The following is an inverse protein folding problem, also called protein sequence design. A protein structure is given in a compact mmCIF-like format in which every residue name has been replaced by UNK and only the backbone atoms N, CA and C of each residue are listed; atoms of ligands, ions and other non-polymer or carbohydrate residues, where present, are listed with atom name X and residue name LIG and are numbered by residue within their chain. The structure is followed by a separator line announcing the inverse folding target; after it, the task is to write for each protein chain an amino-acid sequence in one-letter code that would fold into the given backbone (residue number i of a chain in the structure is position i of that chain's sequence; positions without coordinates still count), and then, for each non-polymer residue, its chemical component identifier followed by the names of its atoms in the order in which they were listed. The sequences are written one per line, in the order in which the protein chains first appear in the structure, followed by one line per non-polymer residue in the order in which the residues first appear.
data_IF_299726405939
#
_entry.id   IF_299726405939
#
_cell.length_a   1.000
_cell.length_b   1.000
_cell.length_c   1.000
_cell.angle_alpha   90.00
_cell.angle_beta   90.00
_cell.angle_gamma   90.00
#
_symmetry.space_group_name_H-M   'P 1'
#
loop_
_entity.id
_entity.type
_entity.pdbx_description
1 polymer ?
#
# COMPACT_ATOMS: atom_id res chain seq x y z
N UNK A 1 7.91 -9.44 -57.91
CA UNK A 1 7.12 -8.41 -57.01
C UNK A 1 6.21 -9.31 -55.80
N UNK A 2 7.85 -9.03 -54.74
CA UNK A 2 7.02 -9.87 -52.96
C UNK A 2 6.18 -8.78 -52.56
N UNK A 3 4.72 -8.97 -52.41
CA UNK A 3 4.04 -8.61 -51.75
C UNK A 3 4.70 -8.22 -50.38
N UNK A 4 4.92 -7.51 -49.55
CA UNK A 4 5.63 -6.81 -48.39
C UNK A 4 4.08 -7.11 -47.55
N UNK A 5 4.69 -8.28 -46.41
CA UNK A 5 3.11 -8.80 -45.67
C UNK A 5 3.31 -7.59 -44.94
N UNK A 6 2.17 -6.50 -44.74
CA UNK A 6 1.96 -5.43 -44.10
C UNK A 6 1.33 -6.38 -42.95
N UNK A 7 2.72 -6.28 -41.88
CA UNK A 7 2.83 -6.99 -40.45
C UNK A 7 1.44 -5.92 -39.87
N UNK A 8 0.73 -6.55 -39.04
CA UNK A 8 -0.01 -5.87 -38.43
C UNK A 8 0.58 -5.18 -37.23
N UNK A 9 0.46 -4.05 -36.96
CA UNK A 9 1.46 -2.90 -36.22
C UNK A 9 0.47 -3.33 -34.58
N UNK A 10 -0.90 -3.90 -34.79
CA UNK A 10 -1.02 -4.05 -33.40
C UNK A 10 -0.51 -5.74 -33.12
N UNK A 11 -0.32 -6.23 -33.51
CA UNK A 11 0.07 -7.83 -33.39
C UNK A 11 1.52 -7.62 -33.01
N UNK A 12 2.29 -6.73 -33.78
CA UNK A 12 3.93 -6.53 -33.73
C UNK A 12 3.82 -5.77 -31.63
N UNK A 13 2.85 -4.86 -31.86
CA UNK A 13 2.96 -4.25 -30.69
C UNK A 13 2.73 -4.92 -29.23
N UNK A 14 1.55 -5.78 -29.33
CA UNK A 14 1.38 -6.70 -28.33
C UNK A 14 2.39 -7.60 -27.93
N UNK A 15 3.01 -8.05 -29.19
CA UNK A 15 3.92 -9.24 -29.17
C UNK A 15 5.78 -8.54 -27.86
N UNK A 16 6.00 -7.32 -28.67
CA UNK A 16 6.82 -6.59 -28.51
C UNK A 16 6.40 -6.20 -26.54
N UNK A 17 4.90 -6.17 -26.24
CA UNK A 17 4.77 -6.22 -24.69
C UNK A 17 4.69 -6.79 -24.15
N UNK A 18 4.79 -8.52 -24.82
CA UNK A 18 4.70 -9.07 -24.05
C UNK A 18 6.17 -10.08 -24.06
N UNK A 19 6.81 -9.32 -24.91
CA UNK A 19 8.65 -9.57 -24.74
C UNK A 19 8.72 -8.58 -23.43
N UNK A 20 8.51 -7.63 -22.82
CA UNK A 20 8.85 -7.03 -21.69
C UNK A 20 8.15 -7.71 -20.54
N UNK A 21 6.80 -8.03 -20.72
CA UNK A 21 6.60 -9.00 -19.25
C UNK A 21 7.53 -10.13 -19.21
N UNK A 22 8.07 -10.98 -20.37
CA UNK A 22 8.75 -11.76 -19.98
C UNK A 22 9.87 -11.42 -19.52
N UNK A 23 10.42 -10.64 -19.82
CA UNK A 23 11.69 -9.33 -19.47
C UNK A 23 11.53 -8.98 -18.18
N UNK A 24 10.62 -9.27 -17.56
CA UNK A 24 10.00 -9.02 -15.82
C UNK A 24 10.02 -7.51 -15.80
N UNK A 25 9.81 -7.00 -16.99
CA UNK A 25 10.06 -5.33 -16.87
C UNK A 25 8.25 -5.18 -16.38
N UNK A 26 8.27 -4.18 -15.49
CA UNK A 26 6.65 -3.74 -14.77
C UNK A 26 6.07 -3.05 -15.99
N UNK A 27 5.18 -3.44 -16.25
CA UNK A 27 4.49 -2.46 -17.32
C UNK A 27 2.87 -2.45 -17.13
N UNK A 28 2.35 -1.32 -17.10
CA UNK A 28 1.49 -1.02 -16.52
C UNK A 28 0.02 -1.08 -17.68
N UNK A 29 -0.48 -2.46 -17.83
CA UNK A 29 -1.19 -2.69 -18.22
C UNK A 29 -2.27 -3.33 -17.46
N UNK A 30 -2.81 -2.48 -16.92
CA UNK A 30 -3.48 -3.09 -15.36
C UNK A 30 -4.84 -3.61 -15.53
N UNK A 31 -5.42 -3.42 -17.07
CA UNK A 31 -6.89 -4.25 -17.20
C UNK A 31 -6.35 -4.52 -18.80
N UNK A 32 -6.81 -5.86 -18.91
CA UNK A 32 -6.94 -6.31 -20.82
C UNK A 32 -7.36 -4.83 -21.83
N UNK A 33 -8.40 -3.58 -21.10
CA UNK A 33 -8.71 -2.85 -21.78
C UNK A 33 -7.63 -1.79 -21.94
N UNK A 34 -6.73 -1.55 -21.15
CA UNK A 34 -6.19 -0.39 -20.88
C UNK A 34 -4.46 -1.32 -21.98
N UNK A 35 -4.20 -2.32 -22.81
CA UNK A 35 -3.56 -3.15 -23.29
C UNK A 35 -4.27 -3.00 -24.80
N UNK A 36 -6.02 -3.23 -24.81
CA UNK A 36 -6.56 -2.76 -25.88
C UNK A 36 -6.50 -1.20 -26.45
N UNK A 37 -6.84 -0.41 -25.94
CA UNK A 37 -6.44 0.84 -25.50
C UNK A 37 -4.82 1.72 -26.28
N UNK A 38 -3.81 0.86 -25.97
CA UNK A 38 -2.65 1.02 -26.39
C UNK A 38 -2.25 0.90 -27.31
N UNK A 39 -2.58 -0.33 -28.17
CA UNK A 39 -2.63 -1.46 -29.02
C UNK A 39 -3.65 -0.34 -30.20
N UNK A 40 -4.24 0.00 -29.47
CA UNK A 40 -5.60 0.74 -30.74
C UNK A 40 -5.09 2.05 -31.17
N UNK A 41 -4.63 2.65 -29.98
CA UNK A 41 -3.35 4.09 -30.60
C UNK A 41 -2.65 4.07 -31.17
N UNK A 42 -1.62 2.81 -31.26
CA UNK A 42 -0.53 2.67 -32.28
C UNK A 42 -1.44 2.32 -33.43
N UNK A 43 -2.22 1.84 -33.51
CA UNK A 43 -3.50 1.51 -34.69
C UNK A 43 -2.99 3.06 -35.36
N UNK A 44 -4.15 3.65 -34.56
CA UNK A 44 -3.98 4.98 -35.27
C UNK A 44 -3.36 6.04 -35.59
N UNK A 45 -1.71 5.37 -34.93
CA UNK A 45 -0.94 5.97 -35.97
C UNK A 45 0.30 6.55 -34.81
N UNK A 46 -0.30 6.91 -33.43
CA UNK A 46 0.61 6.81 -32.22
C UNK A 46 1.77 6.03 -32.30
N UNK A 47 3.18 6.62 -32.20
CA UNK A 47 4.78 6.13 -32.06
C UNK A 47 4.39 4.84 -31.46
N UNK A 48 4.76 3.71 -31.39
CA UNK A 48 4.77 2.34 -30.65
C UNK A 48 5.81 2.10 -29.86
N UNK A 49 7.16 3.23 -29.86
CA UNK A 49 7.66 3.13 -28.73
C UNK A 49 7.69 4.46 -27.76
N UNK A 50 6.78 5.65 -28.14
CA UNK A 50 6.58 6.31 -26.83
C UNK A 50 5.65 5.94 -26.53
N UNK A 51 4.46 4.56 -26.58
CA UNK A 51 3.68 4.20 -26.44
C UNK A 51 3.95 3.21 -24.99
N UNK A 52 4.87 2.53 -25.71
CA UNK A 52 5.38 1.67 -24.77
C UNK A 52 6.61 1.93 -23.81
N UNK A 53 7.05 3.30 -23.67
CA UNK A 53 8.15 3.86 -23.02
C UNK A 53 6.84 4.47 -21.62
N UNK A 54 6.35 5.10 -21.98
CA UNK A 54 4.73 5.70 -21.13
C UNK A 54 4.60 4.39 -20.60
N UNK A 55 3.63 3.20 -21.17
CA UNK A 55 3.21 2.40 -20.03
C UNK A 55 4.93 1.77 -19.45
N UNK A 56 6.23 0.84 -19.81
CA UNK A 56 7.15 0.92 -18.84
C UNK A 56 6.78 2.07 -17.83
N UNK A 57 7.24 3.10 -17.67
CA UNK A 57 7.32 4.19 -17.04
C UNK A 57 6.38 4.24 -16.15
N UNK A 58 5.38 3.98 -16.46
CA UNK A 58 4.00 4.39 -15.27
C UNK A 58 4.15 2.60 -14.57
N UNK A 59 3.93 1.41 -15.43
CA UNK A 59 4.64 -0.04 -14.39
C UNK A 59 5.39 0.34 -13.83
N UNK A 60 6.76 1.21 -14.20
CA UNK A 60 7.82 1.29 -12.81
C UNK A 60 7.27 2.26 -11.83
N UNK A 61 6.63 2.91 -12.15
CA UNK A 61 6.10 4.09 -11.36
C UNK A 61 5.10 2.93 -9.96
N UNK A 62 4.53 2.47 -10.55
CA UNK A 62 3.06 1.27 -9.76
C UNK A 62 4.27 0.78 -9.10
N UNK A 63 4.92 -0.28 -9.51
CA UNK A 63 6.08 -1.19 -8.64
C UNK A 63 6.61 -0.14 -7.48
N UNK A 64 7.23 0.68 -7.79
CA UNK A 64 8.11 1.50 -6.68
C UNK A 64 7.15 1.68 -5.70
N UNK A 65 6.08 2.35 -5.82
CA UNK A 65 5.19 2.74 -4.87
C UNK A 65 4.32 1.27 -4.66
N UNK A 66 4.17 0.20 -5.06
CA UNK A 66 4.22 -1.50 -4.71
C UNK A 66 5.36 -1.49 -3.58
N UNK A 67 6.69 -1.50 -4.11
CA UNK A 67 7.44 -1.61 -2.91
C UNK A 67 7.67 -0.94 -1.65
N UNK A 68 7.10 0.61 -1.56
CA UNK A 68 7.28 1.19 -0.56
C UNK A 68 6.25 0.94 0.46
N UNK A 69 4.86 0.66 -0.08
CA UNK A 69 3.55 0.57 0.65
C UNK A 69 3.87 -0.42 1.59
N UNK A 70 4.75 -1.49 1.91
CA UNK A 70 5.47 -2.36 2.71
C UNK A 70 5.70 -2.21 4.17
N UNK A 71 7.10 -0.91 3.67
CA UNK A 71 8.18 -0.37 4.66
C UNK A 71 7.22 0.06 6.13
N UNK A 72 6.73 1.00 5.69
CA UNK A 72 6.03 1.66 6.93
C UNK A 72 5.46 0.55 7.79
N UNK A 73 4.87 -0.57 7.60
CA UNK A 73 4.69 -1.61 8.44
C UNK A 73 5.38 -2.52 8.91
N UNK A 74 6.49 -2.92 8.52
CA UNK A 74 7.66 -3.34 9.14
C UNK A 74 8.20 -3.06 10.51
N UNK A 75 8.60 -1.93 10.83
CA UNK A 75 8.66 -1.36 11.67
C UNK A 75 7.35 -1.59 13.20
N UNK A 76 6.53 -1.06 12.86
CA UNK A 76 5.26 -1.76 13.73
C UNK A 76 5.23 -2.79 13.92
N UNK A 77 5.22 -3.91 13.14
CA UNK A 77 4.69 -5.25 13.10
C UNK A 77 6.28 -5.76 13.67
N UNK A 78 7.47 -5.33 13.70
CA UNK A 78 8.49 -6.05 14.51
C UNK A 78 8.76 -5.62 15.83
N UNK A 79 7.94 -4.23 16.29
CA UNK A 79 8.36 -3.95 17.71
C UNK A 79 6.78 -4.81 18.06
N UNK A 80 6.06 -4.89 17.45
CA UNK A 80 4.66 -5.64 18.63
C UNK A 80 4.98 -7.31 18.37
N UNK A 81 5.58 -7.72 17.58
CA UNK A 81 6.46 -8.95 17.43
C UNK A 81 7.33 -9.18 18.54
N UNK A 82 8.07 -8.13 18.70
CA UNK A 82 8.92 -8.04 19.86
C UNK A 82 8.63 -8.22 21.51
N UNK A 83 8.06 -7.29 21.32
CA UNK A 83 6.78 -6.39 22.36
C UNK A 83 6.17 -7.95 23.46
N UNK A 84 5.47 -8.86 22.15
CA UNK A 84 4.59 -10.41 22.73
C UNK A 84 5.67 -11.33 23.21
N UNK A 85 6.41 -11.20 22.19
CA UNK A 85 8.01 -12.73 22.26
C UNK A 85 8.37 -12.08 23.67
N UNK A 86 8.59 -10.71 24.23
CA UNK A 86 9.02 -10.20 25.37
C UNK A 86 8.59 -10.75 26.80
N UNK A 87 6.88 -10.64 26.52
CA UNK A 87 6.08 -10.54 27.60
C UNK A 87 5.61 -12.27 27.90
N UNK A 88 5.99 -12.99 26.56
CA UNK A 88 5.67 -14.36 26.44
C UNK A 88 6.44 -14.68 27.58
N UNK A 89 8.06 -14.47 26.95
CA UNK A 89 9.62 -15.07 27.98
C UNK A 89 9.90 -14.52 29.18
N UNK A 90 9.39 -13.32 29.45
CA UNK A 90 9.30 -13.22 31.21
C UNK A 90 7.97 -13.90 31.89
N UNK A 91 7.03 -13.88 31.40
CA UNK A 91 5.48 -15.04 31.60
C UNK A 91 6.27 -16.01 32.25
N UNK A 92 7.11 -16.37 31.15
CA UNK A 92 7.52 -17.79 31.34
C UNK A 92 8.57 -18.17 32.20
N UNK A 93 9.60 -17.23 32.57
CA UNK A 93 10.67 -16.75 33.10
C UNK A 93 10.33 -16.62 34.47
N UNK A 94 9.50 -15.52 34.88
CA UNK A 94 9.46 -14.68 35.96
C UNK A 94 8.39 -15.64 36.90
N UNK A 95 7.59 -16.15 36.22
CA UNK A 95 6.42 -16.99 37.06
C UNK A 95 6.97 -18.26 37.91
N UNK A 96 7.67 -19.15 37.69
CA UNK A 96 8.72 -20.29 38.16
C UNK A 96 9.44 -19.13 39.47
N UNK A 97 10.52 -17.88 39.19
CA UNK A 97 10.45 -17.21 40.19
C UNK A 97 9.63 -16.70 41.52
N UNK A 98 8.77 -16.08 41.01
CA UNK A 98 7.76 -15.39 41.99
C UNK A 98 7.25 -17.17 43.05
N UNK A 99 6.49 -17.66 41.96
CA UNK A 99 6.54 -19.19 42.78
C UNK A 99 7.42 -19.16 44.07
N UNK A 100 8.76 -19.54 43.56
CA UNK A 100 9.71 -20.34 44.32
C UNK A 100 9.58 -18.99 45.82
N UNK A 101 9.72 -17.53 45.04
CA UNK A 101 10.01 -16.62 46.56
C UNK A 101 8.50 -16.53 47.70
N UNK A 102 7.67 -16.63 46.49
CA UNK A 102 5.99 -17.05 47.80
C UNK A 102 6.25 -18.24 48.51
N UNK A 103 6.55 -19.19 48.25
CA UNK A 103 7.02 -20.43 48.73
C UNK A 103 8.05 -20.14 50.06
N UNK A 104 8.78 -20.27 49.62
CA UNK A 104 10.10 -19.47 51.04
C UNK A 104 9.64 -18.59 51.73
N UNK A 105 9.04 -17.87 51.24
CA UNK A 105 8.36 -16.85 52.35
C UNK A 105 7.58 -17.00 53.39
N UNK A 106 6.73 -17.75 52.80
CA UNK A 106 4.90 -18.45 53.24
C UNK A 106 4.35 -17.08 53.05
N UNK A 107 4.30 -16.65 52.06
CA UNK A 107 3.79 -14.90 51.77
C UNK A 107 2.24 -15.84 51.28
N UNK A 108 0.68 -15.55 51.74
CA UNK A 108 -0.11 -15.89 51.12
C UNK A 108 -0.49 -15.64 49.27
N UNK A 109 -0.49 -16.02 48.54
CA UNK A 109 -0.46 -15.39 47.46
C UNK A 109 -1.67 -14.42 47.06
N UNK A 110 -0.80 -13.32 46.84
CA UNK A 110 -1.87 -12.19 46.49
C UNK A 110 -2.58 -12.32 45.19
N UNK A 111 -3.09 -10.73 44.48
CA UNK A 111 -4.01 -10.83 43.22
C UNK A 111 -2.81 -10.63 42.52
N UNK A 112 -1.14 -10.32 42.25
CA UNK A 112 -0.31 -10.52 41.14
C UNK A 112 0.32 -11.57 40.99
N UNK A 113 -0.13 -12.69 41.89
CA UNK A 113 0.09 -14.11 41.65
C UNK A 113 -0.70 -14.51 40.36
N UNK A 114 -2.12 -14.31 41.20
CA UNK A 114 -3.14 -14.77 40.28
C UNK A 114 -2.95 -14.38 38.76
N UNK A 115 -2.75 -13.05 38.94
CA UNK A 115 -2.91 -12.12 37.26
C UNK A 115 -1.79 -12.40 36.42
N UNK A 116 -0.35 -13.65 37.05
CA UNK A 116 0.88 -14.06 36.18
C UNK A 116 0.32 -15.25 35.95
N UNK A 117 -0.35 -15.90 36.59
CA UNK A 117 -1.23 -17.21 36.11
C UNK A 117 -2.05 -17.25 35.41
N UNK A 118 -3.20 -16.10 35.11
CA UNK A 118 -4.05 -15.69 33.84
C UNK A 118 -3.38 -15.17 32.89
N UNK A 119 -1.89 -14.22 33.28
CA UNK A 119 -1.64 -14.06 31.70
C UNK A 119 -0.41 -15.20 31.17
N UNK A 120 -0.43 -15.59 32.27
CA UNK A 120 0.18 -17.58 30.46
C UNK A 120 -0.33 -17.98 30.53
N UNK A 121 -1.95 -18.68 31.50
CA UNK A 121 -2.99 -19.11 30.28
C UNK A 121 -3.48 -18.30 29.56
N UNK A 122 -3.76 -17.34 29.20
CA UNK A 122 -3.96 -16.17 28.22
C UNK A 122 -2.68 -15.63 27.18
N UNK A 123 -2.07 -16.19 27.41
CA UNK A 123 -0.47 -16.52 26.54
C UNK A 123 -0.97 -16.54 25.02
N UNK A 124 -1.14 -17.76 25.07
CA UNK A 124 -1.21 -18.54 23.94
C UNK A 124 -2.38 -17.89 22.66
N UNK A 125 -3.46 -17.38 23.50
CA UNK A 125 -4.96 -16.92 22.99
C UNK A 125 -4.24 -15.16 22.92
N UNK A 126 -3.39 -14.67 23.46
CA UNK A 126 -2.90 -13.44 23.26
C UNK A 126 -2.01 -13.46 22.48
N UNK A 127 -1.09 -14.33 22.21
CA UNK A 127 -0.06 -14.44 20.77
C UNK A 127 -1.33 -15.22 19.49
N UNK A 128 -2.00 -15.88 19.87
CA UNK A 128 -2.89 -16.07 18.46
C UNK A 128 -3.84 -15.00 17.76
N UNK A 129 -4.40 -13.91 19.71
CA UNK A 129 -4.86 -12.62 18.35
C UNK A 129 -4.14 -11.42 18.29
N UNK A 130 -2.83 -11.65 18.46
CA UNK A 130 -2.06 -10.94 17.86
C UNK A 130 -1.55 -11.50 16.24
N UNK A 131 -1.43 -12.65 16.18
CA UNK A 131 -1.00 -13.02 14.94
C UNK A 131 -2.28 -13.12 14.17
N UNK A 132 -4.04 -13.23 14.50
CA UNK A 132 -4.87 -12.74 13.57
C UNK A 132 -4.62 -11.14 13.68
N UNK A 133 -4.74 -10.11 14.53
CA UNK A 133 -4.71 -9.15 13.96
C UNK A 133 -3.71 -8.63 12.80
N UNK A 134 -2.45 -8.79 13.09
CA UNK A 134 -0.94 -8.75 11.84
C UNK A 134 -2.43 -9.37 10.75
N UNK A 135 -2.31 -10.50 10.73
CA UNK A 135 -3.05 -11.12 9.47
C UNK A 135 -4.11 -10.45 8.78
N UNK A 136 -5.06 -9.78 9.84
CA UNK A 136 -6.06 -8.83 9.33
C UNK A 136 -5.84 -7.50 9.27
N UNK A 137 -4.36 -6.84 9.61
CA UNK A 137 -4.08 -5.77 9.04
C UNK A 137 -2.97 -5.53 7.86
N UNK A 138 -2.42 -7.12 7.81
CA UNK A 138 -1.90 -7.59 6.15
C UNK A 138 -2.72 -7.54 5.40
N UNK A 139 -3.90 -8.52 6.04
CA UNK A 139 -5.14 -8.43 4.83
C UNK A 139 -6.03 -7.11 4.19
N UNK A 140 -6.00 -5.61 5.37
CA UNK A 140 -6.50 -4.82 5.45
C UNK A 140 -5.33 -3.93 4.15
N UNK A 141 -4.25 -4.10 4.71
CA UNK A 141 -3.27 -3.32 3.75
C UNK A 141 -3.39 -4.28 2.13
N UNK A 142 -3.12 -5.04 1.98
CA UNK A 142 -3.33 -5.83 0.54
C UNK A 142 -4.92 -5.99 -0.24
N UNK A 143 -5.93 -6.03 0.85
CA UNK A 143 -6.90 -5.96 0.00
C UNK A 143 -7.39 -4.25 -0.16
N UNK A 144 -6.99 -3.16 0.25
CA UNK A 144 -7.07 -2.08 0.17
C UNK A 144 -6.00 -1.64 -1.53
N UNK A 145 -5.06 -2.46 -1.43
CA UNK A 145 -4.41 -2.30 -2.79
C UNK A 145 -5.50 -2.61 -3.77
N UNK A 146 -6.62 -3.58 -3.92
CA UNK A 146 -7.67 -4.18 -4.80
C UNK A 146 -8.58 -3.10 -4.50
N UNK A 147 -9.19 -2.21 -3.55
CA UNK A 147 -10.00 -1.58 -2.93
C UNK A 147 -10.01 -0.05 -3.30
N UNK A 148 -8.65 0.59 -3.52
CA UNK A 148 -8.53 2.15 -3.48
C UNK A 148 -8.26 2.30 -5.18
N UNK A 149 -8.62 1.82 -5.83
CA UNK A 149 -9.53 2.29 -7.46
C UNK A 149 -10.16 3.78 -7.18
N UNK A 150 -9.86 4.82 -6.47
CA UNK A 150 -9.70 6.01 -6.72
C UNK A 150 -9.44 6.07 -8.50
N UNK A 151 -10.14 7.09 -8.78
CA UNK A 151 -9.64 7.17 -10.52
C UNK A 151 -7.99 7.39 -10.41
N UNK A 152 -7.86 5.97 -11.41
CA UNK A 152 -6.34 5.33 -11.40
C UNK A 152 -5.55 6.66 -11.83
N UNK A 153 -4.63 7.69 -10.83
CA UNK A 153 -3.79 8.78 -11.23
C UNK A 153 -3.02 8.13 -12.00
N UNK A 154 -2.11 7.17 -11.92
CA UNK A 154 -1.69 6.03 -13.01
C UNK A 154 -2.25 5.65 -14.17
N UNK A 155 -2.85 5.60 -13.92
CA UNK A 155 -4.00 4.94 -15.57
C UNK A 155 -4.39 6.65 -16.33
N UNK A 156 -4.83 7.38 -15.52
CA UNK A 156 -4.95 8.59 -16.12
C UNK A 156 -3.60 9.51 -16.62
N UNK A 157 -2.83 8.93 -16.06
CA UNK A 157 -1.60 9.82 -16.74
C UNK A 157 -0.71 9.13 -17.80
N UNK A 158 -0.79 7.68 -17.68
CA UNK A 158 -1.06 6.66 -18.86
C UNK A 158 -1.48 6.95 -20.02
N UNK A 159 -3.27 7.61 -19.55
CA UNK A 159 -4.09 7.85 -20.80
C UNK A 159 -4.30 9.16 -21.51
N UNK A 160 -3.53 10.40 -20.62
CA UNK A 160 -2.49 11.40 -20.54
C UNK A 160 -1.78 11.27 -22.02
N UNK A 161 -0.75 10.59 -21.42
CA UNK A 161 0.66 10.03 -22.47
C UNK A 161 0.12 9.66 -23.82
N UNK A 162 -0.28 8.60 -23.26
CA UNK A 162 -1.54 7.78 -25.06
C UNK A 162 -2.15 8.74 -25.82
N UNK A 163 -2.90 9.61 -25.01
CA UNK A 163 -3.31 11.07 -26.16
C UNK A 163 -2.77 12.13 -26.47
N UNK A 164 -1.65 12.28 -25.48
CA UNK A 164 -0.24 13.01 -26.25
C UNK A 164 0.29 12.08 -27.36
N UNK A 165 0.63 11.29 -27.24
CA UNK A 165 1.26 10.74 -28.51
C UNK A 165 0.29 10.52 -29.61
N UNK A 166 -1.03 10.53 -29.61
CA UNK A 166 -2.10 10.24 -30.73
C UNK A 166 -2.14 11.50 -31.66
N UNK A 167 -1.94 12.96 -30.45
CA UNK A 167 -2.03 14.26 -30.80
C UNK A 167 -0.82 14.67 -31.63
N UNK A 168 0.83 14.15 -31.55
CA UNK A 168 1.89 14.04 -32.08
C UNK A 168 1.52 13.41 -33.34
N UNK A 169 1.11 12.43 -33.32
CA UNK A 169 0.47 11.84 -34.82
C UNK A 169 -0.82 12.29 -35.51
N UNK A 170 -1.87 13.34 -35.33
CA UNK A 170 -2.29 14.54 -35.89
C UNK A 170 -3.81 13.71 -36.06
N UNK A 171 -4.09 12.64 -35.18
CA UNK A 171 -4.70 11.94 -35.05
C UNK A 171 -6.14 12.93 -34.99
N UNK A 172 -7.41 12.66 -34.98
CA UNK A 172 -8.59 13.73 -34.87
C UNK A 172 -9.07 13.05 -33.52
N UNK A 173 -9.60 14.16 -32.67
CA UNK A 173 -10.14 14.27 -31.50
C UNK A 173 -11.25 12.97 -30.96
N UNK A 174 -12.02 13.02 -32.18
CA UNK A 174 -13.42 12.09 -32.08
C UNK A 174 -12.50 10.36 -31.79
N UNK A 175 -11.74 10.39 -33.04
CA UNK A 175 -11.10 8.58 -32.58
C UNK A 175 -10.37 9.07 -31.44
N UNK A 176 -9.63 10.10 -31.25
CA UNK A 176 -9.38 9.58 -29.92
C UNK A 176 -10.06 9.47 -28.24
N UNK A 177 -11.23 9.61 -28.64
CA UNK A 177 -12.33 9.30 -27.43
C UNK A 177 -12.39 7.80 -27.19
N UNK A 178 -12.25 7.26 -27.95
CA UNK A 178 -12.95 5.65 -27.28
C UNK A 178 -11.23 4.78 -26.47
N UNK A 179 -10.12 5.92 -27.27
CA UNK A 179 -8.66 5.17 -26.26
C UNK A 179 -8.93 6.18 -24.66
N UNK A 180 -9.32 7.31 -25.37
CA UNK A 180 -9.54 7.92 -23.62
C UNK A 180 -10.66 7.02 -22.61
N UNK A 181 -11.86 6.77 -23.01
CA UNK A 181 -12.91 6.08 -22.19
C UNK A 181 -12.19 4.88 -21.78
N UNK A 182 -11.56 3.83 -22.56
CA UNK A 182 -10.60 2.86 -22.17
C UNK A 182 -9.89 3.17 -21.11
N UNK A 183 -9.49 4.48 -20.66
CA UNK A 183 -8.55 4.93 -19.07
C UNK A 183 -9.65 5.55 -18.25
N UNK A 184 -10.70 5.80 -18.81
CA UNK A 184 -11.91 6.11 -17.76
C UNK A 184 -11.71 7.79 -17.81
N UNK A 185 -10.99 8.42 -18.65
CA UNK A 185 -10.88 10.04 -18.77
C UNK A 185 -12.05 10.52 -19.22
N UNK A 186 -13.03 9.71 -19.99
CA UNK A 186 -14.12 10.26 -20.34
C UNK A 186 -15.44 10.54 -19.52
N UNK A 187 -15.73 9.77 -18.39
CA UNK A 187 -16.86 9.90 -17.94
C UNK A 187 -16.82 10.67 -16.23
N UNK A 188 -15.83 10.78 -15.69
CA UNK A 188 -15.72 11.10 -14.94
C UNK A 188 -14.84 12.26 -14.43
N UNK A 189 -15.46 13.23 -15.71
CA UNK A 189 -15.27 14.60 -15.13
C UNK A 189 -15.83 15.68 -14.60
N UNK A 190 -15.72 15.93 -13.16
CA UNK A 190 -15.93 16.14 -12.02
C UNK A 190 -14.81 17.08 -11.58
N UNK A 191 -13.62 16.69 -12.28
CA UNK A 191 -11.98 17.82 -12.33
C UNK A 191 -10.95 17.05 -12.98
N UNK A 192 -10.36 18.39 -13.39
CA UNK A 192 -10.13 19.92 -13.42
C UNK A 192 -10.29 20.13 -15.20
N UNK A 193 -9.57 21.78 -15.54
CA UNK A 193 -10.13 22.00 -17.03
C UNK A 193 -9.59 21.56 -17.77
N UNK A 194 -7.88 20.57 -17.32
CA UNK A 194 -7.23 19.82 -18.53
C UNK A 194 -7.88 18.67 -19.16
N UNK A 195 -8.89 18.21 -18.98
CA UNK A 195 -9.48 17.20 -20.19
C UNK A 195 -10.43 17.25 -20.84
N UNK A 196 -11.27 18.90 -20.71
CA UNK A 196 -12.09 19.80 -21.29
C UNK A 196 -10.57 20.51 -22.65
N UNK A 197 -9.73 20.54 -22.45
CA UNK A 197 -8.47 20.55 -23.10
C UNK A 197 -7.90 19.90 -24.24
N UNK A 198 -7.75 18.54 -23.68
CA UNK A 198 -7.43 17.53 -24.20
C UNK A 198 -8.48 16.88 -25.18
N UNK A 199 -10.03 17.68 -25.29
CA UNK A 199 -10.71 16.90 -26.05
C UNK A 199 -11.01 18.51 -27.19
N UNK A 200 -10.59 19.48 -27.43
CA UNK A 200 -10.61 20.04 -28.08
C UNK A 200 -10.18 22.03 -27.80
N UNK A 201 -10.86 22.01 -26.75
CA UNK A 201 -10.68 23.82 -26.57
C UNK A 201 -9.25 24.26 -26.53
N UNK A 202 -9.16 25.44 -27.40
CA UNK A 202 -7.91 26.10 -28.04
C UNK A 202 -7.72 27.26 -26.91
N UNK A 203 -6.32 27.42 -25.84
CA UNK A 203 -6.33 27.96 -25.14
C UNK A 203 -5.28 28.95 -25.28
N UNK A 204 -5.27 29.23 -26.66
CA UNK A 204 -4.60 30.91 -26.83
C UNK A 204 -3.01 30.73 -27.30
N UNK A 205 -2.43 29.22 -27.35
CA UNK A 205 -0.85 29.50 -27.74
C UNK A 205 0.12 28.41 -27.33
N UNK A 206 -0.31 27.27 -26.18
CA UNK A 206 0.02 26.13 -25.65
C UNK A 206 -0.49 24.90 -26.75
N UNK A 207 0.22 24.12 -27.30
CA UNK A 207 0.29 23.19 -28.11
C UNK A 207 -0.55 22.11 -27.42
N UNK A 208 -1.41 21.37 -28.10
CA UNK A 208 -2.26 20.08 -27.47
C UNK A 208 -1.39 18.84 -26.78
N UNK A 209 -0.67 18.54 -26.74
CA UNK A 209 0.56 17.70 -26.67
C UNK A 209 1.19 17.88 -25.32
N UNK A 210 1.19 19.14 -25.12
CA UNK A 210 2.06 19.85 -24.14
C UNK A 210 1.18 19.44 -23.22
N UNK A 211 0.19 20.83 -23.11
CA UNK A 211 -0.64 20.69 -21.80
C UNK A 211 -1.18 18.54 -21.84
N UNK A 212 -1.31 18.13 -22.56
CA UNK A 212 -1.83 16.82 -21.93
C UNK A 212 -0.50 15.72 -21.94
N UNK A 213 0.88 16.33 -21.57
CA UNK A 213 1.97 15.66 -20.83
C UNK A 213 2.42 16.44 -19.76
N UNK A 214 1.68 17.62 -19.23
CA UNK A 214 1.29 18.49 -18.45
C UNK A 214 0.54 17.66 -17.42
N UNK A 215 -0.44 17.69 -18.15
CA UNK A 215 -2.03 16.46 -17.30
C UNK A 215 -1.35 15.24 -17.28
N UNK A 216 -0.42 14.82 -17.64
CA UNK A 216 -0.14 13.82 -17.31
C UNK A 216 0.92 13.54 -15.76
N UNK A 217 1.81 14.51 -15.70
CA UNK A 217 3.07 14.75 -14.80
C UNK A 217 1.88 15.51 -13.67
N UNK A 218 0.84 16.19 -13.88
CA UNK A 218 -0.03 16.59 -12.73
C UNK A 218 -0.75 15.68 -12.18
N UNK A 219 -1.34 14.38 -12.60
CA UNK A 219 -2.14 13.39 -12.58
C UNK A 219 -0.87 12.44 -11.89
N UNK A 220 0.01 12.02 -11.86
CA UNK A 220 1.31 11.46 -11.46
C UNK A 220 1.65 12.28 -9.74
N UNK A 221 1.84 13.37 -9.72
CA UNK A 221 2.22 14.16 -8.66
C UNK A 221 1.04 14.03 -7.35
N UNK A 222 -0.32 14.46 -8.05
CA UNK A 222 -1.77 14.08 -7.13
C UNK A 222 -1.72 12.67 -6.51
N UNK A 223 -1.62 11.52 -7.45
CA UNK A 223 -1.06 10.16 -7.18
C UNK A 223 -0.32 10.21 -5.70
N UNK A 224 0.67 11.05 -6.12
CA UNK A 224 2.14 10.46 -5.17
C UNK A 224 1.41 11.53 -3.53
N UNK A 225 1.22 12.66 -4.33
CA UNK A 225 0.01 13.30 -2.98
C UNK A 225 -0.94 12.91 -2.13
N UNK A 226 -1.64 11.98 -2.52
CA UNK A 226 -2.69 11.67 -1.98
C UNK A 226 -2.53 10.22 -1.57
N UNK A 227 -1.69 9.16 -1.95
CA UNK A 227 -1.37 8.13 -1.63
C UNK A 227 -0.17 8.50 -0.37
N UNK A 228 0.65 9.45 -0.76
CA UNK A 228 1.33 10.00 0.58
C UNK A 228 1.12 10.25 1.78
N UNK A 229 -0.02 11.79 2.14
CA UNK A 229 0.04 12.28 3.26
C UNK A 229 -1.30 11.33 4.40
N UNK A 230 -2.51 11.46 4.06
CA UNK A 230 -3.60 11.14 4.81
C UNK A 230 -3.39 9.61 4.83
N UNK A 231 -3.19 8.80 4.29
CA UNK A 231 -3.26 7.20 4.46
C UNK A 231 -1.95 6.83 5.07
N UNK A 232 -0.32 7.52 4.89
CA UNK A 232 0.55 7.44 6.10
C UNK A 232 0.69 7.62 6.98
N UNK A 233 -0.13 8.95 7.56
CA UNK A 233 -0.55 9.70 9.00
C UNK A 233 -1.60 8.91 9.56
N UNK A 234 -2.64 8.66 8.64
CA UNK A 234 -3.68 7.12 9.43
C UNK A 234 -2.78 5.48 9.77
N UNK A 235 -1.64 5.46 8.69
CA UNK A 235 -0.86 3.69 8.75
C UNK A 235 -0.46 4.37 10.16
N UNK A 236 0.30 5.65 10.10
CA UNK A 236 1.02 5.63 11.65
C UNK A 236 0.19 5.99 12.81
N UNK A 237 -0.84 6.50 12.74
CA UNK A 237 -1.60 6.20 14.11
C UNK A 237 -1.92 5.20 14.43
N UNK A 238 -2.15 4.31 13.79
CA UNK A 238 -2.58 2.86 13.65
C UNK A 238 -1.60 2.23 14.31
N UNK A 239 -0.56 2.34 13.96
CA UNK A 239 0.68 1.83 14.11
C UNK A 239 1.48 1.93 15.26
N UNK A 240 0.82 3.09 15.96
CA UNK A 240 1.33 3.71 17.27
C UNK A 240 0.12 3.44 18.19
N UNK A 241 -0.60 3.60 17.91
CA UNK A 241 -2.38 3.23 18.70
C UNK A 241 -2.05 1.50 18.93
N UNK A 242 -1.48 0.46 18.29
CA UNK A 242 -1.36 -0.81 18.68
C UNK A 242 0.29 -1.26 19.18
N UNK A 243 1.46 -0.33 18.70
CA UNK A 243 2.41 -0.30 19.66
C UNK A 243 2.30 0.05 21.17
N UNK A 244 1.84 1.20 21.33
CA UNK A 244 1.64 1.49 22.61
C UNK A 244 0.46 1.05 23.04
N UNK A 245 -1.11 0.05 22.74
CA UNK A 245 -1.41 -0.79 23.82
C UNK A 245 -0.58 -2.31 23.70
N UNK A 246 -0.04 -2.74 22.82
CA UNK A 246 0.93 -3.86 23.39
C UNK A 246 2.24 -3.35 24.53
N UNK A 247 2.97 -2.08 24.22
CA UNK A 247 3.59 -1.91 25.32
C UNK A 247 2.89 -1.42 27.16
N UNK A 248 2.23 -0.77 26.85
CA UNK A 248 1.31 -0.93 28.15
C UNK A 248 0.64 -2.32 28.45
N UNK A 249 0.26 -3.15 27.65
CA UNK A 249 -0.01 -4.08 28.50
C UNK A 249 1.11 -5.24 28.84
N UNK A 250 2.33 -5.20 28.27
CA UNK A 250 3.58 -5.70 29.10
C UNK A 250 4.10 -4.89 29.62
N UNK A 251 3.87 -3.61 30.33
CA UNK A 251 4.23 -2.90 31.65
C UNK A 251 2.95 -3.45 32.93
N UNK A 252 1.77 -3.21 32.71
CA UNK A 252 1.41 -3.82 33.54
C UNK A 252 1.97 -5.24 33.84
N UNK A 253 1.82 -6.16 32.88
CA UNK A 253 2.25 -7.40 33.59
C UNK A 253 3.91 -7.56 34.37
N UNK A 254 4.59 -6.71 33.78
CA UNK A 254 5.77 -6.49 34.10
C UNK A 254 5.38 -5.87 35.92
N UNK A 255 4.59 -4.45 36.21
CA UNK A 255 4.83 -4.09 37.21
C UNK A 255 3.88 -3.92 37.99
N UNK A 256 3.05 -4.69 37.83
CA UNK A 256 1.41 -5.16 39.01
C UNK A 256 1.86 -6.72 39.87
N UNK A 257 2.92 -7.40 39.80
CA UNK A 257 3.12 -8.48 40.56
C UNK A 257 4.58 -7.80 41.62
N UNK A 258 5.29 -6.92 41.06
CA UNK A 258 6.27 -5.90 41.85
C UNK A 258 5.50 -5.52 42.72
N UNK A 259 4.49 -4.74 42.65
CA UNK A 259 3.72 -3.48 43.45
C UNK A 259 3.04 -4.40 44.53
N UNK A 260 2.25 -5.47 44.00
CA UNK A 260 1.71 -6.36 44.87
C UNK A 260 3.00 -6.77 45.66
N UNK A 261 3.55 -7.42 45.44
CA UNK A 261 4.81 -7.60 46.09
C UNK A 261 5.68 -6.85 47.37
N UNK A 262 5.88 -5.51 46.67
CA UNK A 262 6.49 -4.48 47.85
C UNK A 262 5.47 -4.30 48.83
N UNK A 263 4.15 -4.21 48.44
CA UNK A 263 2.78 -3.80 49.31
C UNK A 263 2.67 -5.21 50.10
N UNK A 264 2.96 -6.40 50.14
CA UNK A 264 3.05 -7.57 50.90
C UNK A 264 3.57 -7.26 52.12
N UNK A 265 5.08 -7.08 51.55
CA UNK A 265 6.44 -6.97 52.52
C UNK A 265 6.16 -5.78 52.85
N UNK A 266 5.49 -4.58 52.76
CA UNK A 266 5.31 -3.47 53.75
C UNK A 266 4.39 -3.61 55.18
N UNK A 267 3.51 -4.64 54.32
CA UNK A 267 2.70 -4.54 55.40
C UNK A 267 2.97 -5.83 56.78
N UNK A 268 3.66 -6.54 56.17
CA UNK A 268 4.23 -7.67 56.97
C UNK A 268 5.17 -6.89 57.52
N UNK A 269 5.76 -5.78 57.67
CA UNK A 269 7.10 -5.32 58.12
C UNK A 269 6.29 -4.08 59.37
N UNK A 270 4.71 -3.78 59.49
CA UNK A 270 4.32 -2.74 60.35
C UNK A 270 3.55 -3.25 61.27
N UNK A 271 3.51 -4.98 60.81
CA UNK A 271 2.98 -6.14 62.05
C UNK A 271 3.95 -6.54 63.11
N UNK A 272 5.00 -6.63 62.69
CA UNK A 272 6.29 -7.18 64.02
C UNK A 272 6.48 -5.90 64.67
#
# INVERSE_FOLDING_TARGET
MAAAAHSDPTAAFRARAVGLEVAGLPVAWASPAATAALAEAVRLGADADKVLEAAVRTGQDAATRARGAWRPWFYPALVCAGAALGAALLGAGLTPLFEGVYAEFQVRPGSGLGLLEAARSASPWLLASMIAALAVAFWAATSRRSRSAGPDSLRAALGCETLAALADAGVLPEETTAVAEAFGIGAAASTPPIIAWATGLDLGGVPREEALRQAARVARARGAQHDGEARQLGRIVVALVIAGLAVLAYALVLFLPAIDFFRAISEASVSR
#
